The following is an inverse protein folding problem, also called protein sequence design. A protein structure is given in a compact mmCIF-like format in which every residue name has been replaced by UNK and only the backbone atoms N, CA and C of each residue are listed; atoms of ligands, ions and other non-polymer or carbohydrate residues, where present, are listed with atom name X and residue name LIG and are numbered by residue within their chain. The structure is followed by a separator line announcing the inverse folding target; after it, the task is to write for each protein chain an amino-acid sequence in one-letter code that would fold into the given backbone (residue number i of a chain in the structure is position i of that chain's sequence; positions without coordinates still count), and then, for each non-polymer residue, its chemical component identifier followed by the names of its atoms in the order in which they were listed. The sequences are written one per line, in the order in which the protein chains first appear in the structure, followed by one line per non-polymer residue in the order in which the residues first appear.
data_IF_204483216315
#
_entry.id   IF_204483216315
#
_cell.length_a   1.000
_cell.length_b   1.000
_cell.length_c   1.000
_cell.angle_alpha   90.00
_cell.angle_beta   90.00
_cell.angle_gamma   90.00
#
_symmetry.space_group_name_H-M   'P 1'
#
loop_
_entity.id
_entity.type
_entity.pdbx_description
1 polymer ?
#
# COMPACT_ATOMS: atom_id res chain seq x y z
N UNK A 1 -5.75 8.15 -28.40
CA UNK A 1 -5.30 6.45 -27.57
C UNK A 1 -5.64 6.55 -26.12
N UNK A 2 -6.01 5.48 -25.33
CA UNK A 2 -6.12 4.89 -24.43
C UNK A 2 -5.29 3.97 -23.99
N UNK A 3 -4.27 5.08 -22.93
CA UNK A 3 -3.53 4.22 -22.43
C UNK A 3 -3.80 2.66 -22.18
N UNK A 4 -2.41 1.88 -22.59
CA UNK A 4 -2.16 0.12 -22.37
C UNK A 4 -2.47 0.13 -20.58
N UNK A 5 -3.40 0.78 -19.70
CA UNK A 5 -3.21 0.47 -18.53
C UNK A 5 -3.77 -1.05 -18.06
N UNK A 6 -3.00 -1.96 -17.32
CA UNK A 6 -3.19 -3.55 -16.20
C UNK A 6 -3.81 -2.90 -15.50
N UNK A 7 -5.15 -3.13 -15.50
CA UNK A 7 -6.41 -3.24 -14.39
C UNK A 7 -6.77 -4.44 -13.54
N UNK A 8 -6.83 -4.47 -12.53
CA UNK A 8 -7.17 -6.17 -12.42
C UNK A 8 -8.94 -5.81 -11.41
N UNK A 9 -9.08 -4.79 -11.34
CA UNK A 9 -10.67 -4.39 -10.74
C UNK A 9 -11.41 -5.04 -11.77
N UNK A 10 -12.57 -5.67 -11.07
CA UNK A 10 -14.06 -5.58 -12.21
C UNK A 10 -14.44 -4.48 -12.71
N UNK A 11 -15.18 -4.59 -14.48
CA UNK A 11 -15.55 -3.97 -15.20
C UNK A 11 -16.96 -3.59 -14.47
N UNK A 12 -17.68 -2.12 -14.75
CA UNK A 12 -19.44 -2.56 -13.97
C UNK A 12 -19.57 -1.71 -12.85
N UNK A 13 -18.54 -1.48 -12.15
CA UNK A 13 -18.47 -0.27 -11.14
C UNK A 13 -18.94 -1.11 -9.89
N UNK A 14 -18.51 -2.75 -9.84
CA UNK A 14 -18.94 -3.03 -8.53
C UNK A 14 -17.31 -2.92 -7.49
N UNK A 15 -16.04 -2.64 -8.04
CA UNK A 15 -15.37 -2.90 -6.96
C UNK A 15 -15.23 -0.79 -7.10
N UNK A 16 -16.12 -0.47 -7.62
CA UNK A 16 -16.13 1.00 -7.61
C UNK A 16 -16.32 1.83 -9.20
N UNK A 17 -16.65 2.93 -9.19
CA UNK A 17 -16.23 3.96 -10.54
C UNK A 17 -14.67 4.08 -10.97
N UNK A 18 -13.57 4.52 -10.24
CA UNK A 18 -12.93 4.79 -10.53
C UNK A 18 -11.72 4.43 -9.85
N UNK A 19 -10.28 4.66 -10.15
CA UNK A 19 -9.43 4.31 -8.86
C UNK A 19 -8.37 4.95 -9.25
N UNK A 20 -7.18 5.13 -8.73
CA UNK A 20 -5.71 5.38 -9.43
C UNK A 20 -4.63 4.71 -9.68
N UNK A 21 -4.32 5.54 -11.13
CA UNK A 21 -3.47 4.70 -11.25
C UNK A 21 -1.57 6.06 -11.81
N UNK A 22 -0.46 5.22 -11.26
CA UNK A 22 0.85 6.10 -11.67
C UNK A 22 1.27 5.34 -12.35
N UNK A 23 1.69 6.12 -13.58
CA UNK A 23 2.64 5.12 -14.29
C UNK A 23 4.22 5.91 -14.81
N UNK A 24 5.25 5.65 -15.06
CA UNK A 24 6.65 5.91 -15.58
C UNK A 24 6.41 5.26 -16.73
N UNK A 25 8.24 5.36 -17.26
CA UNK A 25 8.15 4.73 -18.72
C UNK A 25 8.71 3.44 -18.00
N UNK A 26 8.87 2.92 -17.35
CA UNK A 26 9.11 1.33 -16.67
C UNK A 26 8.43 0.56 -15.87
N UNK A 27 7.63 1.58 -14.99
CA UNK A 27 6.27 0.49 -13.93
C UNK A 27 5.14 1.23 -14.21
N UNK A 28 3.67 0.61 -14.07
CA UNK A 28 2.76 0.92 -13.68
C UNK A 28 2.17 0.48 -11.85
N UNK A 29 1.25 1.60 -11.17
CA UNK A 29 1.26 1.30 -9.99
C UNK A 29 -0.21 1.02 -10.48
N UNK A 30 -1.18 0.32 -9.85
CA UNK A 30 -2.55 0.59 -9.70
C UNK A 30 -2.51 0.36 -8.11
N UNK A 31 -3.48 1.54 -7.32
CA UNK A 31 -3.94 1.53 -6.30
C UNK A 31 -5.35 0.97 -5.61
N UNK A 32 -5.63 0.09 -5.07
CA UNK A 32 -6.61 0.25 -4.40
C UNK A 32 -7.21 0.47 -3.14
N UNK A 33 -7.81 1.40 -4.02
CA UNK A 33 -8.35 2.26 -2.97
C UNK A 33 -9.73 1.87 -2.11
N UNK A 34 -9.49 2.05 -0.72
CA UNK A 34 -10.69 1.45 0.66
C UNK A 34 -12.04 2.41 0.29
N UNK A 35 -11.57 3.86 -0.16
CA UNK A 35 -12.84 4.60 0.15
C UNK A 35 -13.35 4.98 -1.21
N UNK A 36 -12.59 4.62 -2.19
CA UNK A 36 -13.15 4.66 -3.56
C UNK A 36 -13.90 3.40 -4.11
N UNK A 37 -13.77 2.02 -3.33
CA UNK A 37 -14.76 1.27 -3.63
C UNK A 37 -15.97 1.19 -2.70
N UNK A 38 -16.98 0.40 -3.20
CA UNK A 38 -18.58 0.54 -3.03
C UNK A 38 -18.50 0.01 -1.34
N UNK A 39 -19.51 0.21 -0.53
CA UNK A 39 -19.87 -0.08 0.92
C UNK A 39 -21.53 -0.57 0.82
N UNK A 40 -21.72 -2.56 0.66
CA UNK A 40 -22.96 -2.73 0.84
C UNK A 40 -23.08 -3.38 2.34
N UNK A 41 -24.42 -3.02 2.45
CA UNK A 41 -25.12 -3.01 4.09
C UNK A 41 -25.35 -4.98 4.07
N UNK A 42 -25.12 -5.69 2.76
CA UNK A 42 -25.24 -7.14 3.18
C UNK A 42 -24.11 -7.49 2.91
N UNK A 43 -22.26 -6.52 3.18
CA UNK A 43 -21.36 -7.04 3.18
C UNK A 43 -20.55 -6.59 4.04
N UNK A 44 -21.03 -6.65 5.82
CA UNK A 44 -21.10 -5.57 6.80
C UNK A 44 -19.31 -5.80 7.36
N UNK A 45 -18.31 -6.80 6.76
CA UNK A 45 -17.20 -7.03 7.19
C UNK A 45 -16.14 -6.69 5.51
N UNK A 46 -16.92 -6.00 4.76
CA UNK A 46 -16.48 -5.32 3.57
C UNK A 46 -15.29 -5.97 3.00
N UNK A 47 -16.05 -7.80 3.01
CA UNK A 47 -14.88 -8.64 2.08
C UNK A 47 -14.84 -8.34 0.67
N UNK A 48 -15.84 -7.60 -0.24
CA UNK A 48 -15.37 -7.00 -1.71
C UNK A 48 -14.28 -6.33 -1.49
N UNK A 49 -14.03 -5.42 -0.33
CA UNK A 49 -12.52 -4.76 -0.32
C UNK A 49 -11.57 -5.79 -0.07
N UNK A 50 -11.98 -6.31 1.16
CA UNK A 50 -10.33 -7.17 1.57
C UNK A 50 -10.34 -7.86 0.53
N UNK A 51 -10.67 -8.40 -0.72
CA UNK A 51 -10.31 -9.27 -1.82
C UNK A 51 -9.08 -8.83 -2.11
N UNK A 52 -9.18 -7.73 -2.66
CA UNK A 52 -8.21 -6.62 -3.02
C UNK A 52 -7.08 -6.12 -2.07
N UNK A 53 -7.17 -5.24 -1.37
CA UNK A 53 -6.40 -4.76 -0.10
C UNK A 53 -5.83 -5.83 0.76
N UNK A 54 -6.22 -7.02 1.06
CA UNK A 54 -5.72 -8.15 1.68
C UNK A 54 -5.14 -8.56 1.15
N UNK A 55 -4.97 -9.28 -0.26
CA UNK A 55 -3.87 -9.31 -1.00
C UNK A 55 -2.76 -8.82 -1.22
N UNK A 56 -2.76 -7.34 -0.58
CA UNK A 56 -1.28 -6.18 -1.57
C UNK A 56 -0.69 -6.68 -0.20
N UNK A 57 0.95 -6.57 -0.92
CA UNK A 57 1.99 -6.71 -0.28
C UNK A 57 2.18 -5.93 0.40
N UNK A 58 1.76 -4.55 -0.10
CA UNK A 58 2.32 -3.45 0.73
C UNK A 58 0.63 -2.42 0.33
N UNK A 59 0.47 -1.75 1.96
CA UNK A 59 -0.83 -0.58 2.21
C UNK A 59 -0.11 0.35 2.41
N UNK A 60 -0.75 1.70 1.63
CA UNK A 60 -0.54 2.59 2.25
C UNK A 60 -1.99 3.22 3.67
N UNK A 61 -1.40 3.66 4.17
CA UNK A 61 -2.18 3.76 5.22
C UNK A 61 -2.08 5.28 5.85
N UNK A 62 -3.24 6.04 5.71
CA UNK A 62 -3.68 7.60 6.48
C UNK A 62 -4.19 7.02 7.86
N UNK A 63 -3.40 7.43 8.37
CA UNK A 63 -3.70 7.45 10.14
C UNK A 63 -4.03 8.54 10.70
N UNK A 64 -5.25 9.07 10.64
CA UNK A 64 -5.80 10.11 11.55
C UNK A 64 -6.46 9.57 12.33
N UNK A 65 -6.30 8.64 13.22
CA UNK A 65 -6.43 8.31 14.36
C UNK A 65 -6.24 8.92 16.03
N UNK A 66 -5.20 9.53 15.82
CA UNK A 66 -4.22 9.92 16.85
C UNK A 66 -3.55 7.90 17.76
N UNK A 67 -4.02 7.20 17.21
CA UNK A 67 -3.26 6.18 17.79
C UNK A 67 -2.39 5.48 17.04
N UNK A 68 -1.14 4.90 17.86
CA UNK A 68 -0.37 3.96 16.85
C UNK A 68 -1.54 2.66 16.19
N UNK A 69 -0.79 2.74 15.15
CA UNK A 69 -0.92 1.91 13.86
C UNK A 69 -0.96 0.46 14.06
N UNK A 70 -2.02 -0.56 14.76
CA UNK A 70 -1.93 -1.84 14.31
C UNK A 70 -1.16 -2.55 13.43
N UNK A 71 -0.32 -2.90 13.03
CA UNK A 71 -0.21 -4.13 11.90
C UNK A 71 -0.87 -4.89 11.12
N UNK A 72 -0.95 -4.89 12.41
CA UNK A 72 -2.59 -6.66 11.97
C UNK A 72 -3.88 -6.21 12.04
N UNK A 73 -4.10 -4.73 11.85
CA UNK A 73 -5.58 -4.14 11.39
C UNK A 73 -5.96 -4.53 10.31
N UNK A 74 -4.97 -4.49 8.91
CA UNK A 74 -5.59 -5.26 7.98
C UNK A 74 -5.06 -6.71 7.76
N UNK A 75 -6.34 -7.06 8.24
CA UNK A 75 -6.24 -8.80 7.82
C UNK A 75 -6.31 -9.39 6.37
N UNK A 76 -5.08 -9.74 6.11
CA UNK A 76 -4.10 -10.59 5.10
C UNK A 76 -3.14 -11.08 4.75
N UNK A 77 -2.67 -12.18 4.24
CA UNK A 77 -1.76 -12.73 4.45
C UNK A 77 -0.66 -12.60 3.85
N UNK A 78 -0.96 -11.61 2.88
CA UNK A 78 0.21 -10.85 1.92
C UNK A 78 0.81 -9.31 2.50
N UNK A 79 -0.33 -8.97 3.05
CA UNK A 79 0.19 -7.16 3.42
C UNK A 79 1.54 -7.55 4.25
N UNK A 80 2.64 -7.17 4.01
CA UNK A 80 3.93 -7.26 4.32
C UNK A 80 4.51 -6.49 5.29
N UNK A 81 4.30 -5.19 4.38
CA UNK A 81 4.99 -3.86 4.59
C UNK A 81 3.60 -2.93 4.50
N UNK A 82 3.76 -2.16 5.69
CA UNK A 82 2.62 -0.91 5.40
C UNK A 82 3.03 0.39 5.69
N UNK A 83 3.28 1.59 4.86
CA UNK A 83 3.57 2.84 4.66
C UNK A 83 2.62 3.53 5.16
N UNK A 84 2.71 4.16 6.91
CA UNK A 84 1.97 5.03 7.47
C UNK A 84 2.14 6.19 7.34
N UNK A 85 1.13 6.97 7.18
CA UNK A 85 1.00 8.73 6.73
C UNK A 85 0.22 8.66 7.89
N UNK A 86 0.78 9.34 8.79
CA UNK A 86 0.15 10.41 9.94
C UNK A 86 0.50 11.75 9.96
N UNK A 87 -1.08 12.23 9.83
CA UNK A 87 -0.89 13.86 9.28
C UNK A 87 -0.86 14.55 10.97
N UNK A 88 0.25 15.59 10.88
CA UNK A 88 0.48 16.70 11.79
C UNK A 88 0.51 17.97 11.65
N UNK A 89 0.34 18.67 12.68
CA UNK A 89 0.19 20.22 12.53
C UNK A 89 1.05 20.85 11.31
N UNK A 90 0.13 21.83 11.44
CA UNK A 90 1.00 23.01 10.13
C UNK A 90 0.74 22.29 8.44
N UNK A 91 0.46 21.27 8.14
CA UNK A 91 0.32 20.69 6.84
C UNK A 91 1.55 20.44 6.63
N UNK A 92 1.64 19.41 7.77
CA UNK A 92 2.85 18.46 7.76
C UNK A 92 2.32 16.92 8.57
N UNK A 93 3.59 16.17 7.59
CA UNK A 93 3.14 14.74 7.75
C UNK A 93 3.95 13.96 8.60
N UNK A 94 3.93 12.83 9.05
CA UNK A 94 5.16 11.71 9.63
C UNK A 94 4.78 10.53 8.74
N UNK A 95 6.00 10.42 7.66
CA UNK A 95 5.55 9.35 6.88
C UNK A 95 6.85 8.01 7.55
N UNK A 96 6.32 6.90 7.90
CA UNK A 96 7.18 5.62 8.44
C UNK A 96 6.52 4.20 7.90
N UNK A 97 7.26 3.04 8.17
CA UNK A 97 7.24 1.71 7.62
C UNK A 97 6.99 0.76 8.74
N UNK A 98 5.77 0.15 8.70
CA UNK A 98 5.77 -1.19 9.70
C UNK A 98 5.68 -2.04 8.91
N UNK A 99 6.23 -3.07 9.68
CA UNK A 99 6.85 -4.69 8.77
C UNK A 99 5.93 -5.72 9.46
N UNK A 100 5.69 -6.83 8.92
CA UNK A 100 5.25 -7.91 9.71
C UNK A 100 6.46 -8.72 9.56
N UNK A 101 7.47 -8.89 8.85
CA UNK A 101 8.61 -9.49 8.56
C UNK A 101 9.86 -8.80 9.10
N UNK A 102 10.72 -8.91 10.38
CA UNK A 102 11.31 -8.24 10.53
C UNK A 102 12.92 -8.38 9.62
N UNK A 103 13.03 -9.79 8.61
CA UNK A 103 13.72 -9.51 7.71
C UNK A 103 13.55 -8.91 6.74
N UNK A 104 12.67 -8.55 6.54
CA UNK A 104 12.06 -7.43 4.92
C UNK A 104 12.64 -6.23 6.13
N UNK A 105 12.17 -5.90 7.23
CA UNK A 105 13.16 -3.91 7.60
C UNK A 105 14.37 -4.44 7.89
N UNK A 106 15.05 -5.69 8.67
CA UNK A 106 16.63 -5.42 8.82
C UNK A 106 17.49 -5.52 7.78
N UNK A 107 16.61 -6.26 6.22
CA UNK A 107 18.05 -6.38 5.53
C UNK A 107 17.74 -5.34 3.59
N UNK A 108 16.44 -5.07 3.72
CA UNK A 108 15.95 -4.16 2.69
C UNK A 108 15.76 -2.56 2.90
N UNK A 109 15.03 -2.43 3.73
CA UNK A 109 14.31 -1.09 4.77
C UNK A 109 15.06 -0.78 5.50
N UNK A 110 16.39 -1.15 6.04
CA UNK A 110 16.76 -0.71 7.29
C UNK A 110 17.27 0.95 7.41
N UNK A 111 17.24 1.25 5.89
CA UNK A 111 18.08 2.57 5.60
C UNK A 111 16.61 3.70 5.40
N UNK A 112 15.34 2.95 5.61
CA UNK A 112 13.98 3.93 6.22
C UNK A 112 13.67 4.07 7.17
N UNK A 113 13.68 5.51 7.55
CA UNK A 113 13.57 5.77 8.82
C UNK A 113 12.03 6.79 8.87
N UNK A 114 11.26 7.41 10.18
CA UNK A 114 10.62 8.00 9.99
C UNK A 114 11.11 9.20 9.41
N UNK A 115 9.98 10.30 8.57
CA UNK A 115 10.03 11.09 7.94
C UNK A 115 8.94 12.26 7.71
N UNK A 116 9.34 13.45 8.24
CA UNK A 116 8.53 14.55 8.26
C UNK A 116 8.23 14.99 7.10
N UNK A 117 7.57 15.22 6.30
CA UNK A 117 7.24 16.02 5.15
C UNK A 117 5.86 16.96 4.90
N UNK A 118 6.01 17.55 3.98
CA UNK A 118 5.16 18.82 3.98
C UNK A 118 3.83 18.15 3.06
N UNK A 119 2.68 18.45 3.59
CA UNK A 119 1.19 18.47 2.21
C UNK A 119 1.79 17.78 0.82
N UNK A 120 2.15 18.83 0.49
CA UNK A 120 2.26 19.11 -1.04
C UNK A 120 3.26 17.59 -1.63
N UNK A 121 4.23 17.45 -0.98
CA UNK A 121 5.19 16.53 -1.13
C UNK A 121 4.87 14.98 -0.68
N UNK A 122 3.64 14.94 0.75
CA UNK A 122 3.58 13.57 1.02
C UNK A 122 3.12 12.09 0.05
N UNK A 123 2.27 12.53 -0.82
CA UNK A 123 2.29 11.55 -1.66
C UNK A 123 2.75 10.95 -2.73
N UNK A 124 3.74 12.21 -2.92
CA UNK A 124 5.23 11.66 -4.03
C UNK A 124 6.16 10.40 -2.73
N UNK A 125 6.01 11.20 -1.78
CA UNK A 125 7.66 10.41 -0.35
C UNK A 125 6.35 8.75 -0.33
N UNK A 126 4.89 8.99 0.04
CA UNK A 126 4.30 7.24 0.23
C UNK A 126 4.68 6.51 -1.17
N UNK A 127 4.35 6.79 -1.58
CA UNK A 127 4.57 6.21 -3.27
C UNK A 127 6.00 5.84 -3.21
N UNK A 128 7.16 6.44 -3.19
CA UNK A 128 8.18 6.19 -3.33
C UNK A 128 8.68 5.12 -2.49
N UNK A 129 8.31 5.18 -1.16
CA UNK A 129 8.45 4.22 0.11
C UNK A 129 7.70 2.75 -0.20
N UNK A 130 6.75 2.89 -0.54
CA UNK A 130 5.37 1.71 -0.86
C UNK A 130 6.28 1.04 -2.35
N UNK A 131 6.55 1.76 -3.21
CA UNK A 131 7.30 1.00 -3.99
C UNK A 131 8.73 0.33 -3.75
N UNK A 132 9.19 1.07 -2.85
CA UNK A 132 10.78 0.39 -2.34
C UNK A 132 10.42 -1.09 -1.55
N UNK A 133 9.46 -0.47 -0.56
CA UNK A 133 8.56 -1.97 0.15
C UNK A 133 8.06 -3.25 -0.78
N UNK A 134 7.44 -2.83 -1.93
CA UNK A 134 7.11 -3.63 -2.97
C UNK A 134 8.20 -4.73 -3.14
N UNK A 135 8.90 -3.88 -3.78
CA UNK A 135 10.15 -4.31 -4.34
C UNK A 135 11.08 -4.90 -3.24
N UNK A 136 11.22 -4.75 -2.49
CA UNK A 136 11.61 -5.55 -0.52
C UNK A 136 10.72 -7.14 -0.52
N UNK A 137 9.28 -6.60 -0.39
CA UNK A 137 8.73 -7.49 -0.18
C UNK A 137 8.93 -9.14 -1.53
N UNK A 138 9.03 -8.81 -2.33
CA UNK A 138 8.78 -9.35 -4.11
C UNK A 138 10.51 -10.43 -3.46
N UNK A 139 11.44 -9.59 -3.18
CA UNK A 139 12.93 -10.31 -3.03
C UNK A 139 12.96 -11.35 -1.88
N UNK A 140 12.08 -10.32 -1.10
CA UNK A 140 11.86 -11.43 0.73
C UNK A 140 11.50 -12.72 0.54
N UNK A 141 10.29 -12.91 -0.56
CA UNK A 141 9.15 -14.05 -0.82
C UNK A 141 10.29 -14.76 -1.80
N UNK A 142 10.63 -14.24 -3.17
CA UNK A 142 11.34 -15.57 -3.97
C UNK A 142 12.28 -15.84 -3.07
N UNK A 143 12.95 -15.87 -2.18
CA UNK A 143 14.31 -16.03 -1.62
C UNK A 143 13.87 -17.21 -0.63
N UNK A 144 12.77 -16.98 0.44
CA UNK A 144 12.00 -17.93 1.02
C UNK A 144 11.82 -19.00 0.20
N UNK A 145 11.40 -18.90 -0.86
CA UNK A 145 10.32 -19.81 -2.11
C UNK A 145 11.71 -21.65 -2.24
N UNK A 146 13.03 -20.46 -2.03
CA UNK A 146 14.40 -21.12 -2.74
C UNK A 146 14.70 -20.75 -4.21
N UNK A 147 13.90 -20.25 -4.52
CA UNK A 147 13.78 -19.45 -5.79
C UNK A 147 14.88 -18.51 -6.12
N UNK A 148 15.57 -18.56 -7.43
CA UNK A 148 16.03 -17.15 -8.17
C UNK A 148 15.14 -16.05 -7.68
N UNK A 149 15.46 -14.84 -7.71
CA UNK A 149 14.82 -13.50 -7.40
C UNK A 149 14.04 -12.90 -8.69
N UNK A 150 13.74 -13.85 -9.42
CA UNK A 150 13.13 -13.34 -10.47
C UNK A 150 12.36 -14.97 -11.38
#
# INVERSE_FOLDING_TARGET
DQPDLFLNLEKGGKDGHYTYVWTDDVMQVQFHVATAMPTSAKDPNCNEKRKYIGNDYVSIVYNDSGADFNITTIKGQLNFCIVVVEPLEHGMNRVFIKTKDERIRSKFLAHHDAQCVSDPNVALLARQVALHCSLASQISQSLKLGGAPY
#
